data_IF_285392298187
#
_entry.id   IF_285392298187
#
_cell.length_a   1.000
_cell.length_b   1.000
_cell.length_c   1.000
_cell.angle_alpha   90.00
_cell.angle_beta   90.00
_cell.angle_gamma   90.00
#
_symmetry.space_group_name_H-M   'P 1'
#
loop_
_entity.id
_entity.type
_entity.pdbx_description
1 polymer ?
#
# COMPACT_ATOMS: atom_id res chain seq x y z
N UNK A 1 -29.62 13.02 20.58
CA UNK A 1 -28.53 12.27 20.93
C UNK A 1 -27.35 13.51 20.69
N UNK A 2 -26.45 14.20 21.49
CA UNK A 2 -25.83 15.58 21.25
C UNK A 2 -24.57 14.70 20.38
N UNK A 3 -24.65 14.75 19.33
CA UNK A 3 -23.97 14.88 18.11
C UNK A 3 -22.30 15.22 18.23
N UNK A 4 -22.48 16.13 18.92
CA UNK A 4 -20.52 16.77 18.80
C UNK A 4 -19.99 15.69 19.88
N UNK A 5 -21.13 15.30 21.12
CA UNK A 5 -20.16 14.58 22.24
C UNK A 5 -20.03 12.99 21.97
N UNK A 6 -20.92 12.56 20.78
CA UNK A 6 -20.58 11.36 20.51
C UNK A 6 -19.53 11.47 19.29
N UNK A 7 -19.37 12.63 18.55
CA UNK A 7 -18.12 12.09 17.40
C UNK A 7 -17.26 12.58 18.38
N UNK A 8 -16.69 13.16 18.98
CA UNK A 8 -15.75 14.06 20.17
C UNK A 8 -14.86 12.87 20.92
N UNK A 9 -15.70 12.15 21.71
CA UNK A 9 -15.76 10.85 22.43
C UNK A 9 -15.41 9.38 21.45
N UNK A 10 -15.75 9.39 20.00
CA UNK A 10 -15.66 8.14 19.43
C UNK A 10 -14.21 8.84 18.27
N UNK A 11 -13.97 9.77 18.13
CA UNK A 11 -12.65 10.11 17.57
C UNK A 11 -11.49 9.63 18.07
N UNK A 12 -10.98 9.63 19.35
CA UNK A 12 -9.95 8.94 19.53
C UNK A 12 -10.22 7.24 19.51
N UNK A 13 -11.19 6.54 19.56
CA UNK A 13 -11.71 5.22 19.84
C UNK A 13 -11.26 4.59 18.43
N UNK A 14 -10.86 5.60 17.19
CA UNK A 14 -10.53 5.48 15.78
C UNK A 14 -9.35 5.06 15.71
N UNK A 15 -8.71 5.36 16.23
CA UNK A 15 -7.40 4.85 16.25
C UNK A 15 -7.16 3.99 17.46
N UNK A 16 -7.36 3.75 18.54
CA UNK A 16 -6.90 2.84 19.85
C UNK A 16 -7.37 1.63 20.21
N UNK A 17 -8.80 1.63 19.03
CA UNK A 17 -9.50 0.12 18.94
C UNK A 17 -9.55 -0.39 18.13
N UNK A 18 -8.70 -0.72 17.15
CA UNK A 18 -8.83 -1.21 16.22
C UNK A 18 -8.22 -2.73 16.30
N UNK A 19 -8.59 -3.81 15.83
CA UNK A 19 -8.35 -4.69 16.59
C UNK A 19 -7.16 -5.77 15.55
N UNK A 20 -5.96 -5.76 16.04
CA UNK A 20 -5.21 -6.62 15.27
C UNK A 20 -4.24 -6.15 14.09
N UNK A 21 -4.64 -4.43 13.99
CA UNK A 21 -4.49 -3.77 12.73
C UNK A 21 -2.92 -4.17 11.56
N UNK A 22 -1.95 -4.98 11.92
CA UNK A 22 -0.86 -5.14 12.00
C UNK A 22 -0.92 -6.64 11.26
N UNK A 23 -1.55 -7.86 12.41
CA UNK A 23 -1.92 -8.91 11.70
C UNK A 23 -3.08 -9.54 10.69
N UNK A 24 -3.82 -8.26 10.66
CA UNK A 24 -5.06 -7.85 9.58
C UNK A 24 -4.66 -7.28 8.02
N UNK A 25 -3.46 -6.43 8.35
CA UNK A 25 -3.45 -5.90 7.05
C UNK A 25 -2.75 -6.57 6.37
N UNK A 26 -3.13 -7.94 5.58
CA UNK A 26 -2.85 -8.85 4.83
C UNK A 26 -4.16 -9.00 3.40
N UNK A 27 -4.03 -9.43 2.24
CA UNK A 27 -4.31 -8.98 1.03
C UNK A 27 -5.70 -10.58 1.12
N UNK A 28 -5.79 -10.97 2.21
CA UNK A 28 -7.28 -12.42 2.62
C UNK A 28 -8.15 -11.50 3.57
N UNK A 29 -7.28 -10.71 4.58
CA UNK A 29 -8.12 -10.19 5.93
C UNK A 29 -8.23 -8.91 6.25
N UNK A 30 -7.41 -8.10 5.15
CA UNK A 30 -7.98 -6.80 5.45
C UNK A 30 -9.15 -6.49 5.03
N UNK A 31 -10.00 -6.90 4.10
CA UNK A 31 -11.07 -6.35 3.16
C UNK A 31 -12.32 -6.13 4.76
N UNK A 32 -12.67 -8.14 5.13
CA UNK A 32 -13.17 -8.11 6.40
C UNK A 32 -12.70 -7.42 7.26
N UNK A 33 -11.42 -7.57 7.99
CA UNK A 33 -10.99 -6.47 9.22
C UNK A 33 -11.64 -5.07 8.78
N UNK A 34 -11.52 -4.09 8.22
CA UNK A 34 -11.75 -2.87 7.32
C UNK A 34 -13.23 -2.65 7.44
N UNK A 35 -13.92 -3.28 7.20
CA UNK A 35 -15.30 -3.33 6.95
C UNK A 35 -15.67 -3.81 8.67
N UNK A 36 -15.42 -4.73 9.10
CA UNK A 36 -15.88 -4.81 10.57
C UNK A 36 -15.37 -3.30 11.34
N UNK A 37 -14.11 -3.08 11.29
CA UNK A 37 -14.02 -1.92 11.77
C UNK A 37 -14.69 -0.69 11.46
N UNK A 38 -14.80 -0.74 10.39
CA UNK A 38 -16.05 0.38 9.57
C UNK A 38 -17.36 0.53 10.10
N UNK A 39 -17.83 -0.93 9.95
CA UNK A 39 -19.37 -0.93 10.82
C UNK A 39 -19.29 -0.53 12.30
N UNK A 40 -18.00 -1.30 12.54
CA UNK A 40 -17.80 -0.81 14.35
C UNK A 40 -18.42 0.78 14.71
N UNK A 41 -17.45 1.18 13.65
CA UNK A 41 -17.17 3.07 13.76
C UNK A 41 -18.41 3.80 13.15
N UNK A 42 -19.24 3.29 12.89
CA UNK A 42 -20.45 3.63 11.91
C UNK A 42 -21.03 4.54 13.31
N UNK A 43 -21.59 4.73 14.20
CA UNK A 43 -22.08 5.68 15.06
C UNK A 43 -21.05 6.58 15.19
N UNK A 44 -19.87 7.02 15.33
CA UNK A 44 -19.13 7.88 15.02
C UNK A 44 -19.03 8.60 13.97
N UNK A 45 -18.81 7.76 12.57
CA UNK A 45 -19.32 9.06 11.62
C UNK A 45 -20.34 9.31 11.37
N UNK A 46 -21.28 8.57 11.46
CA UNK A 46 -22.89 9.46 11.82
C UNK A 46 -22.95 10.66 12.81
N UNK A 47 -22.37 10.85 13.83
CA UNK A 47 -22.37 11.93 14.53
C UNK A 47 -21.97 13.08 14.60
N UNK A 48 -20.24 12.84 13.35
CA UNK A 48 -19.35 13.94 12.60
C UNK A 48 -20.47 14.45 11.78
N UNK A 49 -20.93 13.94 11.18
CA UNK A 49 -21.56 14.18 9.66
C UNK A 49 -23.09 14.80 10.37
N UNK A 50 -23.99 14.61 11.09
CA UNK A 50 -25.02 15.37 11.60
C UNK A 50 -24.49 16.92 12.41
N UNK A 51 -23.73 16.30 13.50
CA UNK A 51 -23.13 17.31 13.72
C UNK A 51 -22.42 18.81 13.02
N UNK A 52 -21.31 18.28 11.92
CA UNK A 52 -20.93 19.08 11.07
C UNK A 52 -22.42 20.04 9.75
N UNK A 53 -23.22 18.96 10.09
CA UNK A 53 -24.86 19.60 9.01
C UNK A 53 -24.86 20.59 9.78
N UNK A 54 -24.87 20.56 11.63
CA UNK A 54 -25.99 21.78 12.51
C UNK A 54 -24.95 22.33 12.83
N UNK A 55 -23.74 22.60 12.37
CA UNK A 55 -23.20 23.87 13.32
C UNK A 55 -22.90 24.93 11.95
N UNK A 56 -22.50 25.86 12.26
CA UNK A 56 -22.56 27.31 11.76
C UNK A 56 -21.07 27.37 11.19
N UNK A 57 -20.52 26.52 12.86
CA UNK A 57 -19.19 26.86 12.30
C UNK A 57 -17.99 25.83 12.26
N UNK A 58 -18.43 25.11 10.81
CA UNK A 58 -17.83 23.75 10.74
C UNK A 58 -16.10 23.27 10.70
N UNK A 59 -15.54 25.00 10.50
CA UNK A 59 -14.09 24.52 10.40
C UNK A 59 -13.52 23.98 11.82
N UNK A 60 -13.93 24.80 12.80
CA UNK A 60 -13.53 24.99 14.13
C UNK A 60 -14.76 23.24 14.90
N UNK A 61 -15.52 22.80 14.83
CA UNK A 61 -16.24 21.83 14.40
C UNK A 61 -15.17 20.63 14.14
N UNK A 62 -14.57 20.64 12.86
CA UNK A 62 -13.74 19.68 12.52
C UNK A 62 -12.40 19.62 13.15
N UNK A 63 -11.92 20.76 13.57
CA UNK A 63 -10.44 21.53 13.96
C UNK A 63 -10.75 20.36 15.57
N UNK A 64 -11.76 20.15 16.33
CA UNK A 64 -11.71 20.14 17.71
C UNK A 64 -12.24 18.45 17.36
N UNK A 65 -12.98 17.97 16.61
CA UNK A 65 -12.41 16.38 16.00
C UNK A 65 -11.50 15.56 15.78
N UNK A 66 -10.54 16.53 14.62
CA UNK A 66 -8.86 15.67 14.77
C UNK A 66 -8.51 16.40 15.85
N UNK A 67 -8.27 17.45 16.63
CA UNK A 67 -7.20 17.32 17.81
C UNK A 67 -7.75 16.58 18.99
N UNK A 68 -8.91 15.90 19.00
CA UNK A 68 -9.39 14.91 19.89
C UNK A 68 -8.54 13.86 19.67
N UNK A 69 -8.30 13.38 18.54
CA UNK A 69 -7.54 11.97 18.23
C UNK A 69 -6.35 12.59 18.21
N UNK A 70 -5.60 13.33 17.73
CA UNK A 70 -4.28 13.35 17.54
C UNK A 70 -3.35 13.66 18.90
N UNK A 71 -4.23 14.96 19.97
CA UNK A 71 -3.68 14.53 21.50
C UNK A 71 -3.85 13.57 22.05
N UNK A 72 -5.11 13.00 21.74
CA UNK A 72 -4.86 11.45 22.85
C UNK A 72 -3.90 10.29 22.07
N UNK A 73 -3.60 10.34 20.38
CA UNK A 73 -2.21 10.09 20.57
C UNK A 73 -1.03 10.60 21.11
N UNK A 74 -0.61 11.67 20.57
CA UNK A 74 1.17 12.22 21.76
C UNK A 74 0.59 11.68 22.93
N UNK A 75 -0.53 11.79 23.41
CA UNK A 75 -0.30 11.66 25.66
C UNK A 75 0.15 10.25 25.36
N UNK A 76 -0.74 9.10 24.25
CA UNK A 76 -0.24 7.57 24.47
C UNK A 76 1.13 7.39 24.29
N UNK A 77 1.49 8.20 22.91
CA UNK A 77 3.34 8.26 22.69
C UNK A 77 3.98 8.83 23.67
N UNK A 78 3.70 9.58 24.14
CA UNK A 78 4.59 10.41 25.39
C UNK A 78 4.41 9.82 26.94
N UNK A 79 3.30 8.41 27.48
CA UNK A 79 3.57 7.74 28.05
C UNK A 79 4.37 6.39 28.04
N UNK A 80 4.77 6.35 26.80
CA UNK A 80 5.93 5.21 26.80
C UNK A 80 7.12 5.98 27.39
N UNK A 81 7.81 5.27 28.20
CA UNK A 81 9.07 5.94 28.94
C UNK A 81 10.06 5.67 28.58
N UNK A 82 10.33 4.66 27.67
CA UNK A 82 11.59 4.92 26.19
C UNK A 82 11.02 4.99 25.24
N UNK A 83 12.45 6.34 24.65
CA UNK A 83 11.97 6.65 23.49
C UNK A 83 11.89 5.99 22.24
N UNK A 84 12.70 4.66 22.11
CA UNK A 84 12.85 3.62 21.13
C UNK A 84 10.81 2.89 21.22
N UNK A 85 10.55 2.87 22.44
CA UNK A 85 8.83 2.35 22.46
C UNK A 85 8.13 3.53 21.76
N UNK A 86 8.29 4.64 22.43
CA UNK A 86 7.81 5.73 21.54
C UNK A 86 7.52 6.26 20.20
N UNK A 87 8.82 5.87 19.52
CA UNK A 87 9.27 5.65 18.02
C UNK A 87 8.38 4.13 17.26
N UNK A 88 8.78 3.21 18.00
CA UNK A 88 7.86 2.20 17.51
C UNK A 88 6.07 2.69 17.24
N UNK A 89 6.00 2.89 18.70
CA UNK A 89 4.23 3.42 18.58
C UNK A 89 3.45 4.54 17.52
N UNK A 90 4.64 5.24 17.60
CA UNK A 90 4.33 6.40 16.65
C UNK A 90 4.37 6.14 15.32
N UNK A 91 5.19 4.59 14.52
CA UNK A 91 4.83 4.16 13.48
C UNK A 91 4.33 3.36 13.41
N UNK A 92 3.29 2.68 14.33
CA UNK A 92 1.94 1.74 14.44
C UNK A 92 0.88 2.99 14.37
N UNK A 93 0.73 3.80 14.78
CA UNK A 93 -0.10 4.72 14.58
C UNK A 93 -0.51 5.52 13.33
N UNK A 94 0.79 5.58 12.77
CA UNK A 94 0.69 6.01 11.23
C UNK A 94 0.43 4.94 10.63
N UNK A 95 0.52 4.21 10.48
CA UNK A 95 0.11 2.88 9.62
C UNK A 95 -1.27 2.93 10.22
N UNK A 96 -1.41 2.52 10.97
CA UNK A 96 -3.35 2.55 11.85
C UNK A 96 -4.31 3.97 10.96
N UNK A 97 -3.34 5.03 10.96
CA UNK A 97 -4.29 6.41 10.18
C UNK A 97 -4.26 6.13 9.00
N UNK A 98 -2.87 5.92 8.41
CA UNK A 98 -2.79 5.47 6.81
C UNK A 98 -3.69 4.36 6.30
N UNK A 99 -3.99 3.26 7.24
CA UNK A 99 -4.87 1.58 6.24
C UNK A 99 -6.17 1.43 7.20
N UNK A 100 -6.52 2.30 8.12
CA UNK A 100 -7.98 2.30 8.70
C UNK A 100 -8.55 3.51 9.26
N UNK A 101 -8.07 4.42 9.62
CA UNK A 101 -8.85 5.68 9.94
C UNK A 101 -8.88 6.52 9.43
N UNK A 102 -8.17 6.96 8.25
CA UNK A 102 -8.23 7.89 7.07
C UNK A 102 -8.88 7.75 5.98
N UNK A 103 -8.74 6.40 5.53
CA UNK A 103 -9.66 5.29 4.41
C UNK A 103 -10.78 4.97 5.18
N UNK A 104 -11.29 4.91 6.20
CA UNK A 104 -12.63 4.58 7.06
C UNK A 104 -13.56 6.28 6.65
N UNK A 105 -12.63 7.46 6.76
CA UNK A 105 -13.38 8.61 7.19
C UNK A 105 -14.07 8.67 5.50
N UNK A 106 -12.86 8.42 4.69
CA UNK A 106 -13.31 8.72 3.11
C UNK A 106 -14.49 7.82 2.84
N UNK A 107 -14.41 6.19 3.30
CA UNK A 107 -15.32 5.74 2.71
C UNK A 107 -16.65 5.63 3.24
N UNK A 108 -16.78 6.55 4.39
CA UNK A 108 -18.13 7.34 4.57
C UNK A 108 -18.86 7.95 3.73
N UNK A 109 -17.79 8.50 2.63
CA UNK A 109 -18.83 9.52 1.40
C UNK A 109 -19.68 10.70 2.41
N UNK A 110 -19.07 10.85 3.32
CA UNK A 110 -20.12 12.11 3.74
C UNK A 110 -19.29 13.95 3.85
N UNK A 111 -20.56 15.01 3.60
CA UNK A 111 -19.90 16.24 3.79
C UNK A 111 -18.68 16.31 4.54
N UNK A 112 -18.53 15.91 5.40
CA UNK A 112 -17.46 16.31 6.82
C UNK A 112 -16.49 15.33 6.13
N UNK A 113 -16.62 14.15 5.74
CA UNK A 113 -15.73 13.20 5.30
C UNK A 113 -14.14 13.86 4.71
N UNK A 114 -13.97 14.43 3.78
CA UNK A 114 -12.81 15.43 2.88
C UNK A 114 -12.43 16.60 4.20
N UNK A 115 -12.71 17.44 4.62
CA UNK A 115 -12.74 18.08 5.59
C UNK A 115 -12.22 17.68 6.33
N UNK A 116 -12.55 16.32 7.20
CA UNK A 116 -11.87 16.05 8.28
C UNK A 116 -10.74 15.26 8.09
N UNK A 117 -10.53 14.88 6.85
CA UNK A 117 -9.10 13.76 6.98
C UNK A 117 -8.18 14.99 6.79
N UNK A 118 -8.50 16.33 6.06
CA UNK A 118 -7.39 17.34 5.62
C UNK A 118 -6.48 18.21 7.27
N UNK A 119 -8.03 18.27 8.54
CA UNK A 119 -7.46 18.41 9.39
C UNK A 119 -6.94 17.72 10.54
N UNK A 120 -7.49 16.06 10.28
CA UNK A 120 -6.45 15.31 11.12
C UNK A 120 -5.39 15.32 10.59
N UNK A 121 -4.53 15.42 8.83
CA UNK A 121 -3.46 15.38 8.48
C UNK A 121 -2.46 16.32 8.63
N UNK A 122 -3.31 18.01 9.34
CA UNK A 122 -2.59 18.70 9.31
C UNK A 122 -2.09 18.68 11.02
N UNK A 123 -3.29 18.26 11.58
CA UNK A 123 -3.11 18.29 13.32
C UNK A 123 -1.75 17.01 13.19
N UNK A 124 -2.16 16.26 12.81
CA UNK A 124 -1.04 15.30 13.11
C UNK A 124 0.42 15.06 12.71
N UNK A 125 0.85 16.50 11.56
CA UNK A 125 1.65 16.88 11.08
C UNK A 125 2.34 17.89 12.11
N UNK A 126 1.32 18.44 12.67
CA UNK A 126 2.01 19.62 14.03
C UNK A 126 2.77 18.80 15.15
N UNK A 127 1.93 17.74 15.51
CA UNK A 127 2.20 16.95 16.55
C UNK A 127 3.29 16.05 15.95
N UNK A 128 3.43 15.25 15.07
CA UNK A 128 4.67 14.82 14.81
C UNK A 128 5.25 15.13 13.53
N UNK A 129 5.86 15.98 13.61
CA UNK A 129 6.40 17.02 11.96
C UNK A 129 7.20 16.09 11.00
N UNK A 130 7.92 14.98 11.91
CA UNK A 130 8.77 13.70 10.93
C UNK A 130 8.04 12.95 10.47
N UNK A 131 6.53 12.58 10.43
CA UNK A 131 5.65 12.07 9.57
C UNK A 131 5.38 12.38 8.68
N UNK A 132 5.13 11.34 7.10
CA UNK A 132 4.62 12.05 5.89
C UNK A 132 3.19 10.93 5.75
N UNK A 133 2.30 10.99 6.36
CA UNK A 133 1.02 10.40 6.00
C UNK A 133 0.48 11.10 5.10
N UNK A 134 -0.24 9.84 4.40
CA UNK A 134 -1.17 10.80 3.34
C UNK A 134 -2.50 9.80 2.82
N UNK A 135 -3.73 10.61 3.32
CA UNK A 135 -4.96 9.82 2.80
C UNK A 135 -5.17 9.18 1.58
N UNK A 136 -5.43 7.70 1.61
CA UNK A 136 -6.06 6.87 0.85
C UNK A 136 -7.45 6.14 1.04
N UNK A 137 -8.20 5.96 -0.23
CA UNK A 137 -9.75 5.14 0.00
C UNK A 137 -8.88 4.00 0.37
N UNK A 138 -10.14 3.38 0.47
CA UNK A 138 -9.93 2.09 0.97
C UNK A 138 -9.94 1.17 -0.40
N UNK A 139 -10.66 1.59 -1.30
CA UNK A 139 -9.91 1.34 -2.68
C UNK A 139 -8.93 1.01 -3.43
N UNK A 140 -8.28 2.21 -3.05
CA UNK A 140 -6.70 2.21 -3.21
C UNK A 140 -6.20 1.38 -2.51
N UNK A 141 -6.27 1.20 -1.25
CA UNK A 141 -5.00 0.05 -0.32
C UNK A 141 -5.62 -1.18 -1.14
N UNK A 142 -6.99 -1.36 -0.92
CA UNK A 142 -7.24 -2.68 -1.30
C UNK A 142 -6.58 -3.04 -2.51
N UNK A 143 -7.18 -2.08 -3.77
CA UNK A 143 -5.95 -2.57 -5.09
C UNK A 143 -4.52 -2.58 -4.73
N UNK A 144 -4.35 -2.07 -3.79
CA UNK A 144 -2.97 -2.05 -3.72
C UNK A 144 -2.47 -4.07 -3.31
N UNK A 145 -3.36 -4.14 -2.71
CA UNK A 145 -2.75 -5.77 -2.04
C UNK A 145 -3.01 -6.59 -3.71
N UNK A 146 -4.34 -5.85 -4.78
CA UNK A 146 -4.05 -6.58 -5.82
C UNK A 146 -3.53 -6.17 -7.57
N UNK A 147 -2.94 -4.82 -7.14
CA UNK A 147 -1.73 -4.15 -7.71
C UNK A 147 -0.33 -5.33 -7.48
N UNK A 148 -0.39 -6.20 -9.14
CA UNK A 148 0.76 -7.28 -9.32
C UNK A 148 1.66 -6.12 -9.25
N UNK A 149 2.74 -6.62 -8.16
CA UNK A 149 4.15 -5.64 -8.18
C UNK A 149 4.43 -5.77 -9.81
N UNK A 150 4.99 -4.24 -10.37
CA UNK A 150 5.47 -3.74 -11.11
C UNK A 150 6.36 -4.61 -11.76
N UNK A 151 6.53 -5.85 -11.66
CA UNK A 151 7.58 -7.03 -12.62
C UNK A 151 7.41 -6.78 -13.83
N UNK A 152 9.31 -7.07 -14.42
CA UNK A 152 9.12 -6.92 -16.13
C UNK A 152 8.39 -7.43 -16.73
N UNK A 153 8.39 -8.87 -16.44
CA UNK A 153 7.20 -9.96 -17.08
C UNK A 153 5.80 -9.45 -17.11
N UNK A 154 5.14 -8.51 -15.91
CA UNK A 154 3.78 -7.69 -16.62
C UNK A 154 3.80 -7.21 -17.31
N UNK A 155 4.74 -6.04 -17.30
CA UNK A 155 5.09 -4.75 -18.16
C UNK A 155 4.94 -5.13 -19.65
N UNK A 156 5.72 -6.42 -19.45
CA UNK A 156 5.98 -6.91 -20.97
C UNK A 156 4.69 -7.16 -21.86
N UNK A 157 4.36 -8.08 -21.03
CA UNK A 157 3.12 -8.55 -21.39
C UNK A 157 2.03 -7.39 -21.68
N UNK A 158 1.61 -6.88 -20.91
CA UNK A 158 0.80 -5.49 -20.76
C UNK A 158 1.19 -4.94 -22.00
N UNK A 159 2.28 -4.46 -22.76
CA UNK A 159 2.84 -3.82 -23.56
C UNK A 159 2.43 -4.95 -24.98
N UNK A 160 2.05 -6.11 -25.06
CA UNK A 160 1.53 -6.86 -26.17
C UNK A 160 -0.24 -6.73 -25.81
N UNK A 161 -0.72 -5.85 -25.14
CA UNK A 161 -2.28 -6.01 -24.76
C UNK A 161 -3.00 -7.35 -24.57
N UNK A 162 -1.70 -8.16 -23.66
CA UNK A 162 -2.38 -9.78 -23.02
C UNK A 162 -2.90 -9.12 -22.00
N UNK A 163 -3.77 -10.33 -21.65
CA UNK A 163 -4.57 -9.97 -20.19
C UNK A 163 -3.36 -10.94 -19.26
N UNK A 164 -3.77 -10.33 -17.91
CA UNK A 164 -2.58 -10.60 -16.92
C UNK A 164 -2.99 -12.59 -16.77
N UNK A 165 -3.37 -13.41 -16.63
CA UNK A 165 -3.82 -14.46 -16.88
C UNK A 165 -3.58 -15.14 -18.01
N UNK A 166 -2.34 -14.60 -18.83
CA UNK A 166 -1.78 -15.13 -20.43
C UNK A 166 -0.97 -16.44 -19.72
N UNK A 167 -1.17 -17.21 -20.90
CA UNK A 167 -0.17 -18.28 -20.93
C UNK A 167 0.78 -17.90 -20.41
N UNK A 168 1.74 -16.80 -21.34
CA UNK A 168 3.14 -16.68 -20.59
C UNK A 168 3.35 -16.06 -19.61
N UNK A 169 2.94 -15.07 -19.28
CA UNK A 169 2.76 -14.35 -17.62
C UNK A 169 2.67 -15.87 -16.74
N UNK A 170 1.52 -16.62 -16.77
CA UNK A 170 1.38 -17.94 -15.72
C UNK A 170 2.12 -18.90 -15.70
N UNK A 171 3.13 -19.38 -16.69
CA UNK A 171 4.68 -19.91 -17.40
C UNK A 171 5.61 -19.07 -16.54
N UNK A 172 5.52 -18.14 -16.68
CA UNK A 172 6.84 -17.21 -15.41
C UNK A 172 6.96 -16.95 -14.46
N UNK A 173 5.33 -16.79 -13.96
CA UNK A 173 5.07 -17.09 -12.33
C UNK A 173 4.95 -18.08 -11.29
N UNK A 174 4.71 -19.20 -12.08
CA UNK A 174 4.77 -20.53 -11.91
C UNK A 174 6.28 -21.05 -11.82
N UNK A 175 7.30 -20.63 -12.59
CA UNK A 175 8.36 -20.50 -12.84
C UNK A 175 9.46 -20.16 -11.61
N UNK A 176 9.11 -18.82 -11.48
CA UNK A 176 9.37 -17.89 -10.68
C UNK A 176 8.93 -18.43 -9.00
N UNK A 177 7.59 -18.51 -8.63
CA UNK A 177 7.20 -18.67 -7.17
C UNK A 177 7.29 -20.01 -7.08
N UNK A 178 7.06 -20.75 -7.95
CA UNK A 178 7.82 -22.28 -7.88
C UNK A 178 8.96 -23.30 -7.77
N UNK A 179 8.85 -23.42 -9.24
CA UNK A 179 10.55 -23.83 -9.46
C UNK A 179 11.57 -23.05 -8.54
N UNK A 180 11.66 -21.80 -8.72
CA UNK A 180 13.26 -20.93 -8.74
C UNK A 180 12.93 -20.76 -6.92
N UNK A 181 11.46 -20.81 -6.56
CA UNK A 181 11.60 -20.78 -4.59
C UNK A 181 11.97 -22.08 -4.45
N UNK A 182 12.09 -23.37 -4.81
CA UNK A 182 12.51 -24.59 -4.41
C UNK A 182 13.95 -24.75 -4.72
N UNK A 183 14.80 -23.63 -5.21
CA UNK A 183 16.15 -24.09 -5.04
C UNK A 183 16.84 -23.19 -4.09
N UNK A 184 18.33 -23.79 -3.61
CA UNK A 184 19.02 -23.44 -2.56
C UNK A 184 19.25 -22.00 -2.11
N UNK A 185 19.24 -20.88 -3.66
CA UNK A 185 19.60 -19.87 -3.63
C UNK A 185 18.32 -18.72 -4.30
N UNK A 186 17.35 -19.66 -3.90
CA UNK A 186 15.84 -19.00 -5.13
C UNK A 186 15.11 -18.11 -4.33
N UNK A 187 15.11 -17.94 -3.04
CA UNK A 187 14.78 -16.74 -1.95
C UNK A 187 15.37 -15.71 -2.12
N UNK A 188 16.77 -15.68 -2.49
CA UNK A 188 17.60 -14.74 -2.53
C UNK A 188 17.27 -13.86 -4.10
N UNK A 189 17.51 -14.88 -5.01
CA UNK A 189 17.05 -14.29 -6.48
C UNK A 189 15.75 -13.52 -6.39
N UNK A 190 14.68 -14.15 -5.98
CA UNK A 190 13.25 -13.59 -6.07
C UNK A 190 13.37 -12.42 -5.03
N UNK A 191 13.50 -12.37 -4.09
CA UNK A 191 13.70 -11.17 -3.21
C UNK A 191 14.65 -10.07 -3.84
N UNK A 192 15.85 -10.10 -4.49
CA UNK A 192 16.57 -9.54 -5.51
C UNK A 192 15.43 -8.83 -6.51
N UNK A 193 14.74 -10.01 -7.15
CA UNK A 193 13.81 -9.27 -8.18
C UNK A 193 12.68 -8.81 -8.02
N UNK A 194 12.55 -8.31 -7.10
CA UNK A 194 11.53 -7.86 -6.03
C UNK A 194 11.80 -6.37 -5.92
N UNK A 195 12.87 -6.34 -5.69
CA UNK A 195 13.20 -5.05 -4.86
C UNK A 195 13.77 -4.06 -5.54
N UNK A 196 14.12 -4.75 -7.30
CA UNK A 196 14.73 -4.10 -7.86
C UNK A 196 13.53 -3.70 -9.30
N UNK A 197 12.60 -4.92 -9.47
CA UNK A 197 11.91 -4.78 -10.74
C UNK A 197 10.88 -3.39 -10.72
N UNK A 198 10.37 -2.96 -9.53
CA UNK A 198 9.04 -1.85 -9.86
C UNK A 198 10.23 -0.74 -10.39
N UNK A 199 11.08 -0.22 -9.63
CA UNK A 199 11.76 0.80 -9.98
C UNK A 199 12.46 0.63 -11.68
N UNK A 200 13.04 -0.70 -11.82
CA UNK A 200 13.25 -0.90 -13.51
C UNK A 200 11.96 -0.36 -14.50
N UNK A 201 10.86 -0.91 -14.19
CA UNK A 201 9.27 -0.80 -14.71
C UNK A 201 9.29 0.96 -14.93
N UNK A 202 9.98 0.99 -13.64
CA UNK A 202 9.26 2.93 -13.17
C UNK A 202 9.92 3.38 -13.84
N UNK A 203 11.49 3.31 -14.43
CA UNK A 203 12.64 3.97 -15.44
C UNK A 203 11.62 3.76 -17.01
N UNK A 204 11.56 2.44 -17.26
CA UNK A 204 11.43 2.22 -18.98
C UNK A 204 10.15 2.71 -19.08
N UNK A 205 8.78 3.09 -18.15
CA UNK A 205 7.46 3.56 -18.17
C UNK A 205 7.52 5.65 -18.70
N UNK A 206 8.83 5.54 -18.02
CA UNK A 206 8.81 7.15 -18.50
C UNK A 206 9.59 7.78 -19.66
N UNK A 207 10.03 6.37 -20.46
CA UNK A 207 10.67 6.10 -21.54
C UNK A 207 9.58 6.60 -22.60
N UNK A 208 9.58 7.49 -24.18
CA UNK A 208 8.64 7.51 -24.68
C UNK A 208 8.51 6.17 -25.82
N UNK A 209 10.19 5.64 -25.85
CA UNK A 209 10.09 4.41 -26.51
C UNK A 209 9.92 3.29 -25.78
N UNK A 210 9.04 2.91 -24.29
CA UNK A 210 9.23 2.01 -23.84
C UNK A 210 8.84 0.86 -24.35
N UNK A 211 7.74 0.83 -25.98
CA UNK A 211 7.31 -0.07 -26.09
C UNK A 211 8.41 -0.79 -27.18
N UNK A 212 9.38 -0.46 -27.47
CA UNK A 212 10.27 -1.42 -27.89
C UNK A 212 11.46 -1.93 -26.65
N UNK A 213 11.44 -0.79 -25.83
CA UNK A 213 12.37 -1.67 -25.03
C UNK A 213 12.06 -2.66 -24.50
N UNK A 214 10.34 -2.71 -24.05
CA UNK A 214 9.76 -3.73 -23.55
C UNK A 214 9.76 -5.21 -24.54
N UNK A 215 9.45 -4.76 -26.23
CA UNK A 215 9.96 -5.52 -27.15
C UNK A 215 11.30 -6.27 -27.10
N UNK A 216 12.93 -5.64 -26.76
CA UNK A 216 13.94 -5.93 -26.54
C UNK A 216 14.13 -6.92 -25.64
N UNK A 217 13.20 -6.61 -24.33
CA UNK A 217 13.45 -7.55 -23.40
C UNK A 217 12.38 -9.05 -23.42
N UNK A 218 11.46 -8.82 -24.10
CA UNK A 218 10.58 -10.24 -24.80
C UNK A 218 11.65 -11.00 -25.64
N UNK A 219 12.05 -10.71 -26.32
CA UNK A 219 13.02 -11.29 -27.47
C UNK A 219 14.24 -11.57 -26.98
N UNK A 220 15.13 -10.94 -25.85
CA UNK A 220 16.09 -11.60 -25.41
C UNK A 220 15.82 -12.83 -24.85
N UNK A 221 15.11 -11.94 -23.13
CA UNK A 221 14.65 -12.99 -22.47
C UNK A 221 13.63 -13.82 -21.73
N UNK A 222 12.39 -13.12 -22.17
CA UNK A 222 11.75 -13.88 -21.54
C UNK A 222 11.05 -14.53 -22.51
N UNK A 223 11.16 -14.39 -24.20
CA UNK A 223 10.66 -15.78 -24.82
C UNK A 223 11.31 -16.85 -24.55
N UNK A 224 12.58 -16.66 -24.81
CA UNK A 224 13.74 -18.03 -24.54
C UNK A 224 13.72 -18.57 -23.52
N UNK A 225 13.35 -17.76 -22.07
CA UNK A 225 13.05 -18.58 -20.79
C UNK A 225 12.02 -19.56 -20.71
N UNK A 226 10.76 -18.78 -21.86
CA UNK A 226 9.71 -19.95 -21.31
C UNK A 226 9.84 -21.00 -22.89
N UNK A 227 10.52 -20.76 -23.90
CA UNK A 227 11.03 -21.93 -24.84
C UNK A 227 11.66 -23.56 -23.64
N UNK A 228 12.64 -22.56 -22.97
CA UNK A 228 13.41 -23.37 -22.19
C UNK A 228 12.64 -23.99 -20.62
N UNK A 229 11.80 -23.71 -20.19
CA UNK A 229 10.62 -23.89 -19.30
C UNK A 229 9.87 -25.33 -19.67
N UNK A 230 9.54 -24.58 -20.89
CA UNK A 230 8.44 -25.80 -22.25
C UNK A 230 9.36 -26.87 -22.05
N UNK A 231 10.60 -27.09 -22.32
CA UNK A 231 11.82 -27.96 -22.82
C UNK A 231 11.99 -28.71 -21.53
N UNK A 232 11.63 -28.21 -20.51
CA UNK A 232 12.42 -28.66 -18.75
C UNK A 232 13.78 -27.98 -18.81
N UNK A 233 14.40 -27.06 -19.31
CA UNK A 233 15.65 -26.41 -19.69
C UNK A 233 15.64 -25.65 -17.91
N UNK A 234 14.97 -26.11 -17.05
CA UNK A 234 14.87 -25.04 -15.79
C UNK A 234 15.71 -24.56 -15.21
N UNK A 235 17.19 -24.97 -15.49
CA UNK A 235 18.45 -24.31 -14.91
C UNK A 235 18.72 -23.35 -15.87
N UNK A 236 19.18 -23.44 -17.31
CA UNK A 236 19.65 -22.54 -18.09
C UNK A 236 18.39 -21.20 -18.04
N UNK A 237 16.87 -21.87 -18.05
CA UNK A 237 16.53 -20.42 -17.71
C UNK A 237 16.35 -19.55 -16.41
N UNK A 238 17.07 -20.50 -15.53
CA UNK A 238 17.74 -19.49 -14.26
C UNK A 238 18.65 -18.66 -14.55
N UNK A 239 19.51 -19.08 -15.29
CA UNK A 239 20.28 -18.21 -15.64
C UNK A 239 20.19 -16.88 -16.46
N UNK A 240 19.51 -17.03 -17.34
CA UNK A 240 18.91 -16.36 -18.45
C UNK A 240 17.66 -15.28 -17.33
N UNK A 241 17.03 -15.81 -16.56
CA UNK A 241 16.48 -14.97 -15.69
C UNK A 241 17.25 -13.88 -14.78
N UNK A 242 17.86 -14.64 -14.10
CA UNK A 242 19.49 -13.36 -13.43
C UNK A 242 19.87 -12.59 -14.17
N UNK A 243 20.43 -13.24 -15.33
CA UNK A 243 21.01 -12.09 -16.20
C UNK A 243 19.98 -10.78 -16.53
N UNK A 244 18.79 -11.08 -17.25
CA UNK A 244 17.56 -10.45 -17.31
C UNK A 244 17.73 -9.41 -16.27
N UNK A 245 17.46 -9.72 -14.80
CA UNK A 245 17.69 -8.62 -14.30
C UNK A 245 18.71 -7.97 -13.77
N UNK A 246 20.18 -8.54 -13.93
CA UNK A 246 21.47 -7.78 -13.98
C UNK A 246 21.54 -6.78 -14.64
N UNK A 247 21.25 -7.15 -16.28
CA UNK A 247 21.46 -6.48 -17.70
C UNK A 247 21.11 -4.99 -17.24
N UNK A 248 19.17 -5.46 -16.82
CA UNK A 248 18.39 -4.17 -16.83
C UNK A 248 18.24 -3.46 -15.26
N UNK A 249 19.02 -3.60 -14.00
CA UNK A 249 19.76 -3.06 -13.29
C UNK A 249 20.91 -2.81 -13.48
N UNK A 250 22.10 -2.90 -14.36
CA UNK A 250 23.16 -2.26 -14.90
C UNK A 250 22.27 -0.79 -15.74
N UNK A 251 21.40 -1.16 -16.44
CA UNK A 251 21.58 -0.13 -17.99
C UNK A 251 20.39 0.99 -16.42
N UNK A 252 19.46 0.74 -16.18
CA UNK A 252 18.96 1.58 -15.28
C UNK A 252 19.41 2.40 -14.18
N UNK A 253 20.12 1.66 -12.96
CA UNK A 253 20.63 1.76 -12.01
C UNK A 253 22.37 2.07 -12.00
N UNK A 254 22.75 2.38 -13.08
CA UNK A 254 24.24 2.83 -12.76
C UNK A 254 24.92 3.54 -14.20
N UNK A 255 24.18 2.82 -15.47
CA UNK A 255 24.52 3.86 -16.08
C UNK A 255 23.78 5.55 -16.35
N UNK A 256 24.01 6.73 -15.99
CA UNK A 256 23.69 7.56 -16.11
C UNK A 256 24.77 8.77 -16.83
#
# INVERSE_FOLDING_TARGET
MNYYTVGIEGMPRLLLEIEDPLGNFRKKLYPAAFKNYFEKNMVTFQAIENGYQDVVDKDQFLSNMANALVETADEKIQAQGKKNNQEKLLMDYNLYMAVYVLPAILEFHGESSKPLTEKLLAGWKEHFPKTNIQAATYEHIEHGFHRKFCYITTAVCETFGKPDDCYELTILRNYRDGYLMDQPEGEEIIKEYYDVAPTIVKHINKNPEKSSIYQGVWDKYLHPCIQMIEDNKNEECKELYIQMVRDLQTEYFYNR
#
